data_IF_080724289015
#
_entry.id   IF_080724289015
#
_cell.length_a   1.000
_cell.length_b   1.000
_cell.length_c   1.000
_cell.angle_alpha   90.00
_cell.angle_beta   90.00
_cell.angle_gamma   90.00
#
_symmetry.space_group_name_H-M   'P 1'
#
loop_
_entity.id
_entity.type
_entity.pdbx_description
1 polymer ?
#
# COMPACT_ATOMS: atom_id res chain seq x y z
N UNK A 1 1.99 -26.69 -76.16
CA UNK A 1 2.78 -25.72 -76.07
C UNK A 1 1.85 -24.64 -75.10
N UNK A 2 3.14 -23.93 -74.73
CA UNK A 2 3.24 -22.94 -73.41
C UNK A 2 2.36 -21.51 -74.04
N UNK A 3 2.07 -20.56 -73.91
CA UNK A 3 2.63 -19.42 -72.65
C UNK A 3 2.16 -19.28 -71.28
N UNK A 4 2.96 -18.73 -70.39
CA UNK A 4 3.31 -18.08 -68.92
C UNK A 4 2.79 -16.57 -68.68
N UNK A 5 2.83 -16.89 -67.08
CA UNK A 5 3.04 -15.72 -66.67
C UNK A 5 0.89 -14.76 -66.15
N UNK A 6 0.32 -15.02 -65.08
CA UNK A 6 1.05 -14.12 -64.04
C UNK A 6 1.32 -14.31 -62.59
N UNK A 7 2.17 -13.80 -61.70
CA UNK A 7 2.31 -14.09 -60.48
C UNK A 7 1.63 -12.90 -59.49
N UNK A 8 0.56 -13.31 -58.48
CA UNK A 8 0.59 -12.30 -57.17
C UNK A 8 0.62 -13.03 -55.93
N UNK A 9 1.50 -12.99 -55.20
CA UNK A 9 1.33 -13.26 -53.64
C UNK A 9 0.27 -12.79 -53.15
N UNK A 10 0.06 -12.83 -51.95
CA UNK A 10 -1.00 -12.40 -51.20
C UNK A 10 -1.49 -12.81 -49.79
N UNK A 11 0.08 -13.06 -49.19
CA UNK A 11 -0.43 -13.62 -47.61
C UNK A 11 -0.76 -12.31 -46.93
N UNK A 12 -1.88 -12.19 -45.99
CA UNK A 12 -2.43 -11.03 -45.51
C UNK A 12 -2.58 -11.79 -44.01
N UNK A 13 -1.55 -11.60 -43.10
CA UNK A 13 -1.14 -12.21 -42.35
C UNK A 13 -1.86 -10.78 -41.44
N UNK A 14 -2.47 -10.54 -41.16
CA UNK A 14 -3.35 -9.32 -39.98
C UNK A 14 -2.58 -9.47 -38.85
N UNK A 15 -1.74 -9.06 -38.04
CA UNK A 15 -1.20 -9.29 -36.68
C UNK A 15 -1.96 -8.03 -36.30
N UNK A 16 -2.87 -8.32 -35.48
CA UNK A 16 -3.77 -7.24 -34.18
C UNK A 16 -2.58 -7.51 -33.40
N UNK A 17 -2.12 -5.90 -33.56
CA UNK A 17 -1.00 -5.50 -32.09
C UNK A 17 -1.73 -5.13 -31.32
N UNK A 18 -2.81 -5.67 -30.47
CA UNK A 18 -2.92 -5.33 -29.13
C UNK A 18 -1.79 -4.25 -28.24
N UNK A 19 -1.87 -3.39 -28.54
CA UNK A 19 -1.20 -2.04 -27.80
C UNK A 19 -1.82 -1.70 -26.84
N UNK A 20 -1.23 -2.83 -25.88
CA UNK A 20 -1.66 -2.68 -24.14
C UNK A 20 -0.85 -1.21 -24.05
N UNK A 21 -1.51 -0.32 -23.38
CA UNK A 21 -1.04 1.14 -22.48
C UNK A 21 -1.10 0.21 -21.22
N UNK A 22 0.72 0.10 -21.83
CA UNK A 22 1.86 -0.06 -20.13
C UNK A 22 2.79 0.98 -20.39
N UNK A 23 2.60 2.06 -20.22
CA UNK A 23 2.98 3.21 -19.93
C UNK A 23 3.37 3.40 -18.64
N UNK A 24 4.40 3.04 -17.92
CA UNK A 24 5.01 2.80 -16.12
C UNK A 24 5.87 4.13 -16.42
N UNK A 25 4.45 5.07 -16.00
CA UNK A 25 5.73 6.41 -15.85
C UNK A 25 5.87 6.59 -14.27
N UNK A 26 6.79 6.44 -13.81
CA UNK A 26 8.08 7.12 -12.99
C UNK A 26 7.48 6.20 -11.61
N UNK A 27 8.12 5.33 -11.18
CA UNK A 27 8.10 4.36 -10.00
C UNK A 27 8.33 5.15 -8.62
N UNK A 28 7.75 6.62 -8.09
CA UNK A 28 7.18 6.58 -6.67
C UNK A 28 7.30 5.46 -5.64
N UNK A 29 8.02 4.75 -5.57
CA UNK A 29 8.03 3.14 -5.18
C UNK A 29 6.87 2.11 -5.65
N UNK A 30 7.52 1.53 -6.11
CA UNK A 30 5.65 0.66 -6.95
C UNK A 30 5.14 -0.01 -6.32
N UNK A 31 4.43 -0.05 -6.13
CA UNK A 31 2.76 0.00 -6.08
C UNK A 31 2.83 -1.36 -5.67
N UNK A 32 2.76 -2.36 -6.93
CA UNK A 32 3.00 -3.71 -7.53
C UNK A 32 3.82 -4.03 -6.30
N UNK A 33 5.23 -3.79 -6.25
CA UNK A 33 6.28 -4.92 -5.25
C UNK A 33 6.07 -4.45 -3.91
N UNK A 34 5.57 -3.16 -3.14
CA UNK A 34 4.77 -3.08 -2.54
C UNK A 34 3.16 -4.29 -1.78
N UNK A 35 2.55 -4.15 -2.80
CA UNK A 35 1.46 -5.68 -2.26
C UNK A 35 1.92 -6.21 -2.64
N UNK A 36 3.04 -6.64 -3.28
CA UNK A 36 3.26 -8.01 -2.76
C UNK A 36 4.09 -8.31 -1.69
N UNK A 37 5.33 -7.60 -1.46
CA UNK A 37 5.16 -7.55 0.24
C UNK A 37 4.16 -7.76 1.26
N UNK A 38 3.15 -6.99 1.57
CA UNK A 38 2.00 -6.91 1.73
C UNK A 38 2.02 -8.02 1.53
N UNK A 39 1.04 -8.97 0.45
CA UNK A 39 0.57 -10.37 0.72
C UNK A 39 1.44 -11.55 1.05
N UNK A 40 3.13 -11.53 1.02
CA UNK A 40 3.50 -12.33 1.54
C UNK A 40 3.56 -12.07 3.36
N UNK A 41 3.56 -11.07 3.54
CA UNK A 41 3.31 -10.62 5.21
C UNK A 41 1.80 -10.62 5.84
N UNK A 42 1.04 -10.94 5.09
CA UNK A 42 -0.77 -10.71 5.49
C UNK A 42 -0.96 -11.48 6.45
N UNK A 43 -0.48 -12.70 6.85
CA UNK A 43 -0.67 -13.61 7.62
C UNK A 43 -0.47 -13.21 9.41
N UNK A 44 0.73 -11.92 9.20
CA UNK A 44 1.56 -11.94 10.31
C UNK A 44 0.68 -10.14 10.26
N UNK A 45 0.55 -9.20 9.23
CA UNK A 45 -0.39 -8.17 9.94
C UNK A 45 -1.43 -8.29 10.14
N UNK A 46 -2.59 -9.39 10.07
CA UNK A 46 -4.28 -9.40 9.93
C UNK A 46 -3.96 -9.99 11.13
N UNK A 47 -3.05 -11.07 11.53
CA UNK A 47 -3.43 -12.09 12.45
C UNK A 47 -1.75 -12.42 13.20
N UNK A 48 -1.34 -11.54 13.97
CA UNK A 48 -0.14 -11.64 14.54
C UNK A 48 -0.09 -12.16 15.91
N UNK A 49 0.83 -13.08 15.99
CA UNK A 49 0.54 -14.24 17.53
C UNK A 49 1.57 -13.53 18.48
N UNK A 50 1.54 -12.59 18.87
CA UNK A 50 2.41 -11.76 19.74
C UNK A 50 2.12 -12.88 21.43
N UNK A 51 3.43 -12.71 21.82
CA UNK A 51 3.34 -13.86 23.33
C UNK A 51 4.31 -13.32 24.06
N UNK A 52 5.62 -12.87 23.58
CA UNK A 52 6.70 -12.11 23.84
C UNK A 52 6.90 -11.03 23.51
N UNK A 53 7.96 -10.11 24.33
CA UNK A 53 8.45 -9.27 23.66
C UNK A 53 9.57 -9.19 23.00
N UNK A 54 9.88 -10.55 22.28
CA UNK A 54 10.72 -10.53 20.85
C UNK A 54 9.73 -10.56 20.08
N UNK A 55 8.51 -11.07 20.23
CA UNK A 55 7.40 -11.14 18.86
C UNK A 55 7.24 -9.95 18.91
N UNK A 56 7.03 -8.79 19.50
CA UNK A 56 6.61 -6.91 19.68
C UNK A 56 7.72 -6.92 18.74
N UNK A 57 8.67 -6.81 19.59
CA UNK A 57 9.87 -6.27 18.50
C UNK A 57 10.41 -7.10 17.18
N UNK A 58 9.83 -7.75 16.26
CA UNK A 58 9.72 -8.41 15.55
C UNK A 58 8.69 -8.11 14.65
N UNK A 59 7.26 -7.96 15.30
CA UNK A 59 6.41 -7.53 14.47
C UNK A 59 6.28 -5.71 14.07
N UNK A 60 6.81 -5.17 14.79
CA UNK A 60 7.72 -3.71 14.69
C UNK A 60 8.64 -3.54 13.57
N UNK A 61 9.45 -4.73 13.67
CA UNK A 61 10.39 -4.66 12.77
C UNK A 61 10.21 -4.78 11.35
N UNK A 62 8.82 -5.58 11.41
CA UNK A 62 8.16 -5.77 10.04
C UNK A 62 7.64 -4.76 9.41
N UNK A 63 6.69 -3.95 10.50
CA UNK A 63 6.10 -2.26 10.10
C UNK A 63 7.22 -1.55 9.14
N UNK A 64 8.43 -1.63 9.88
CA UNK A 64 9.37 -0.74 9.49
C UNK A 64 10.03 -1.79 8.20
N UNK A 65 10.49 -2.57 7.78
CA UNK A 65 10.96 -3.02 6.75
C UNK A 65 10.00 -2.61 5.30
N UNK A 66 8.54 -2.95 5.52
CA UNK A 66 7.55 -2.87 4.51
C UNK A 66 7.77 -0.90 4.67
N UNK A 67 7.60 -0.35 5.85
CA UNK A 67 7.88 0.89 5.47
C UNK A 67 9.07 1.51 4.90
N UNK A 68 9.69 0.63 4.23
CA UNK A 68 10.79 1.23 3.41
C UNK A 68 10.48 1.19 2.09
N UNK A 69 9.46 0.66 1.77
CA UNK A 69 8.86 0.47 0.45
C UNK A 69 7.13 0.58 0.11
N UNK A 70 7.04 1.37 0.83
CA UNK A 70 5.74 2.13 1.12
C UNK A 70 5.56 3.00 0.05
N UNK A 71 4.70 3.18 -1.29
CA UNK A 71 4.65 3.79 -2.58
C UNK A 71 4.02 5.77 -1.26
N UNK A 72 4.31 6.11 -1.80
CA UNK A 72 4.57 7.75 -1.57
C UNK A 72 3.39 8.49 -1.49
N UNK A 73 2.29 7.70 -1.54
CA UNK A 73 0.91 8.00 -1.68
C UNK A 73 0.11 7.72 -0.06
N UNK A 74 1.38 6.49 0.76
CA UNK A 74 0.36 6.30 1.95
C UNK A 74 1.88 6.32 2.94
N UNK A 75 3.02 6.92 2.21
CA UNK A 75 4.40 6.59 3.02
C UNK A 75 4.41 7.11 4.73
N UNK A 76 3.64 9.00 4.86
CA UNK A 76 3.74 9.28 6.00
C UNK A 76 2.59 8.56 7.18
N UNK A 77 1.67 8.10 6.33
CA UNK A 77 0.60 7.15 6.99
C UNK A 77 1.08 5.83 7.59
N UNK A 78 2.03 5.34 6.81
CA UNK A 78 2.39 3.73 7.14
C UNK A 78 3.51 4.30 8.52
N UNK A 79 4.26 5.22 8.33
CA UNK A 79 5.27 5.73 9.23
C UNK A 79 4.68 5.95 10.23
N UNK A 80 2.96 6.81 10.64
CA UNK A 80 2.45 6.55 11.77
C UNK A 80 2.20 5.84 12.58
N UNK A 81 1.68 4.86 11.70
CA UNK A 81 1.39 3.30 12.15
C UNK A 81 2.57 2.52 12.96
N UNK A 82 3.81 2.56 11.99
CA UNK A 82 4.99 2.18 12.84
C UNK A 82 4.99 2.96 14.15
N UNK A 83 5.35 4.16 14.40
CA UNK A 83 5.46 5.02 15.21
C UNK A 83 4.84 4.48 16.48
N UNK A 84 3.19 4.19 15.80
CA UNK A 84 1.89 4.15 16.94
C UNK A 84 2.67 2.51 17.61
N UNK A 85 3.11 1.91 17.02
CA UNK A 85 3.53 0.32 17.18
C UNK A 85 4.57 0.56 18.38
N UNK A 86 5.61 1.63 17.60
CA UNK A 86 7.21 1.63 18.86
C UNK A 86 6.58 1.99 19.75
N UNK A 87 5.55 3.01 19.88
CA UNK A 87 5.47 3.22 21.54
C UNK A 87 4.61 2.55 21.88
N UNK A 88 3.79 1.82 21.47
CA UNK A 88 3.16 0.92 22.07
C UNK A 88 3.94 -0.22 22.87
N UNK A 89 5.21 -0.40 22.09
CA UNK A 89 6.24 -1.66 22.36
C UNK A 89 7.12 -1.29 23.55
N UNK A 90 7.18 -0.10 23.74
CA UNK A 90 7.80 0.63 25.10
C UNK A 90 6.68 1.26 26.46
N UNK A 91 5.48 0.15 26.29
CA UNK A 91 4.72 1.30 27.49
C UNK A 91 5.21 0.05 28.83
N UNK A 92 5.37 0.60 30.22
CA UNK A 92 5.41 0.44 31.12
C UNK A 92 3.83 -0.19 31.67
N UNK A 93 3.49 -1.31 32.42
CA UNK A 93 2.32 -1.48 32.64
C UNK A 93 2.34 -0.79 34.40
N UNK A 94 2.92 -0.59 34.63
CA UNK A 94 3.42 0.03 35.95
C UNK A 94 3.44 1.90 36.24
N UNK A 95 3.33 2.45 35.04
CA UNK A 95 3.62 3.57 34.58
C UNK A 95 2.67 4.30 33.98
N UNK A 96 1.32 4.91 34.50
CA UNK A 96 0.17 5.52 34.18
C UNK A 96 0.61 6.37 33.12
N UNK A 97 1.62 7.06 33.20
CA UNK A 97 2.47 8.10 32.15
C UNK A 97 2.30 7.65 30.75
N UNK A 98 3.37 6.41 31.01
CA UNK A 98 3.88 5.26 29.87
C UNK A 98 2.57 4.95 29.09
N UNK A 99 1.36 4.60 29.71
CA UNK A 99 -0.24 4.13 29.48
C UNK A 99 -0.82 5.03 28.91
N UNK A 100 -0.51 6.59 29.06
CA UNK A 100 -1.49 7.68 28.58
C UNK A 100 -0.45 7.98 27.33
N UNK A 101 0.50 8.15 27.21
CA UNK A 101 1.16 8.15 26.13
C UNK A 101 0.91 7.35 25.02
N UNK A 102 0.76 5.57 24.95
CA UNK A 102 0.75 5.19 24.22
C UNK A 102 -1.16 5.09 23.72
N UNK A 103 -1.69 5.50 24.98
CA UNK A 103 -3.36 5.80 24.47
C UNK A 103 -3.27 7.72 23.29
N UNK A 104 -3.01 8.22 23.86
CA UNK A 104 -2.94 9.21 23.10
C UNK A 104 -1.95 9.24 21.72
N UNK A 105 -0.98 8.51 21.21
CA UNK A 105 -0.55 8.10 20.12
C UNK A 105 -1.32 7.23 19.59
N UNK A 106 -1.90 6.50 20.10
CA UNK A 106 -3.01 5.47 19.28
C UNK A 106 -4.19 6.24 18.62
N UNK A 107 -4.58 7.27 19.62
CA UNK A 107 -5.63 8.21 19.19
C UNK A 107 -5.33 9.13 18.21
N UNK A 108 -4.01 9.95 18.00
CA UNK A 108 -3.48 10.96 17.01
C UNK A 108 -2.84 9.93 16.06
N UNK A 109 -2.82 8.47 15.72
CA UNK A 109 -2.62 7.86 14.42
C UNK A 109 -3.75 7.22 13.71
N UNK A 110 -5.03 7.35 14.36
CA UNK A 110 -6.40 6.54 13.96
C UNK A 110 -6.72 7.24 12.49
N UNK A 111 -6.32 8.55 11.91
CA UNK A 111 -6.63 9.06 10.43
C UNK A 111 -5.66 7.90 9.88
N UNK A 112 -4.56 8.02 9.90
CA UNK A 112 -3.51 7.34 9.37
C UNK A 112 -3.74 5.88 9.00
N UNK A 113 -4.34 5.01 10.44
CA UNK A 113 -4.74 4.09 9.85
C UNK A 113 -6.19 3.66 8.98
N UNK A 114 -7.02 4.58 8.93
CA UNK A 114 -7.99 4.29 8.13
C UNK A 114 -7.35 4.36 6.83
N UNK A 115 -6.88 5.49 6.33
CA UNK A 115 -5.88 5.68 4.96
C UNK A 115 -5.42 4.51 4.82
N UNK A 116 -4.24 4.13 5.37
CA UNK A 116 -3.59 2.90 5.15
C UNK A 116 -4.69 1.63 4.96
N UNK A 117 -5.82 1.26 5.83
CA UNK A 117 -6.60 -0.08 5.18
C UNK A 117 -7.53 0.29 4.05
N UNK A 118 -7.51 1.24 3.84
CA UNK A 118 -8.61 1.94 2.71
C UNK A 118 -7.57 1.91 1.23
N UNK A 119 -6.14 2.10 1.43
CA UNK A 119 -5.11 1.98 0.75
C UNK A 119 -5.28 0.41 -0.15
N UNK A 120 -5.18 0.03 0.94
CA UNK A 120 -4.51 -1.36 1.00
C UNK A 120 -5.42 -2.26 0.65
N UNK A 121 -6.78 -2.13 0.97
CA UNK A 121 -7.52 -2.58 0.42
C UNK A 121 -8.14 -2.50 -1.17
N UNK A 122 -7.81 -1.34 -1.35
CA UNK A 122 -8.18 -0.78 -3.05
C UNK A 122 -6.99 -1.30 -4.14
N UNK A 123 -5.64 -1.25 -3.05
CA UNK A 123 -4.69 -1.49 -4.27
C UNK A 123 -4.24 -3.09 -4.15
N UNK A 124 -4.35 -3.74 -3.06
CA UNK A 124 -3.51 -4.94 -2.45
C UNK A 124 -4.79 -6.42 -2.59
N UNK A 125 -5.97 -5.36 -2.45
CA UNK A 125 -6.94 -6.43 -1.86
C UNK A 125 -6.95 -6.84 -0.42
N UNK A 126 -5.94 -6.58 0.36
CA UNK A 126 -5.60 -7.01 1.97
C UNK A 126 -6.87 -5.95 2.60
N UNK A 127 -7.06 -6.83 3.87
CA UNK A 127 -7.96 -5.66 5.57
C UNK A 127 -6.98 -5.91 5.72
N UNK A 128 -6.61 -5.01 6.72
CA UNK A 128 -5.67 -4.82 7.57
C UNK A 128 -6.87 -4.43 8.88
N UNK A 129 -7.13 -5.94 9.76
CA UNK A 129 -7.83 -5.54 10.69
C UNK A 129 -9.60 -4.89 10.53
N UNK A 130 -9.90 -4.99 11.46
CA UNK A 130 -11.03 -3.44 11.47
C UNK A 130 -10.17 -2.75 12.52
N UNK A 131 -10.71 -1.77 11.73
CA UNK A 131 -9.90 -0.13 12.52
C UNK A 131 -11.16 0.54 12.92
N UNK A 132 -10.73 0.42 13.89
CA UNK A 132 -12.01 1.27 15.00
C UNK A 132 -11.78 2.47 15.07
N UNK A 133 -12.45 3.27 15.03
CA UNK A 133 -12.22 5.06 15.45
C UNK A 133 -12.96 5.45 16.62
N UNK A 134 -12.30 6.04 17.49
CA UNK A 134 -13.06 6.79 18.44
C UNK A 134 -13.34 8.30 18.37
N UNK A 135 -12.00 8.41 17.46
CA UNK A 135 -12.43 10.12 16.75
C UNK A 135 -13.02 10.11 15.42
N UNK A 136 -14.09 10.65 15.06
CA UNK A 136 -14.73 10.90 13.41
C UNK A 136 -13.33 11.62 12.79
N UNK A 137 -13.14 10.62 12.09
CA UNK A 137 -12.34 11.03 10.64
C UNK A 137 -13.10 11.53 9.72
N UNK A 138 -13.13 13.01 9.19
CA UNK A 138 -13.12 13.67 7.75
C UNK A 138 -12.31 12.31 6.95
N UNK A 139 -13.12 11.61 5.90
CA UNK A 139 -12.56 11.09 4.64
C UNK A 139 -12.03 11.44 3.63
N UNK A 140 -10.69 12.51 4.04
CA UNK A 140 -10.03 12.94 3.12
C UNK A 140 -10.04 12.18 1.76
N UNK A 141 -10.02 12.66 0.80
CA UNK A 141 -10.14 11.87 -0.38
C UNK A 141 -8.97 12.47 -0.68
N UNK A 142 -7.58 10.95 -0.80
CA UNK A 142 -6.50 11.64 -1.72
C UNK A 142 -6.68 12.48 -2.74
N UNK A 143 -5.94 13.48 -3.02
CA UNK A 143 -5.80 14.45 -3.96
C UNK A 143 -5.94 13.91 -5.57
N UNK A 144 -7.14 13.82 -6.06
CA UNK A 144 -7.50 13.59 -7.57
C UNK A 144 -6.42 14.33 -8.12
N UNK A 145 -5.80 13.80 -8.87
CA UNK A 145 -5.01 14.21 -9.72
C UNK A 145 -4.92 15.23 -10.72
N UNK A 146 -4.69 16.51 -10.23
CA UNK A 146 -4.78 18.14 -11.01
C UNK A 146 -5.03 17.71 -12.59
N UNK A 147 -6.04 17.46 -13.27
CA UNK A 147 -6.48 17.69 -14.84
C UNK A 147 -5.85 18.91 -15.02
N UNK A 148 -4.21 19.08 -15.62
CA UNK A 148 -3.55 20.19 -15.91
C UNK A 148 -4.51 20.81 -16.84
N UNK A 149 -5.32 22.03 -17.09
CA UNK A 149 -6.17 22.73 -18.26
C UNK A 149 -5.24 23.19 -18.79
N UNK A 150 -4.65 23.11 -19.84
CA UNK A 150 -4.22 23.79 -20.44
C UNK A 150 -5.10 24.38 -21.84
N UNK A 151 -5.36 25.77 -21.62
CA UNK A 151 -6.12 26.63 -22.56
C UNK A 151 -4.95 27.16 -23.60
N UNK A 152 -6.01 26.98 -25.05
CA UNK A 152 -5.21 27.47 -26.23
C UNK A 152 -4.95 28.73 -26.60
#
# INVERSE_FOLDING_TARGET
>A
MTPRRTFAAGAGIACLVSMSLACGEETERDATSFCAEIDGAKQQLTNPRLRTQEDVEAYVDLYRSIGEIAPLAIESEWSDLTSNYETAATVDPEDPESIEQAKAKAFSTEESATIVAKWLRSNCGVRLGPVSTIVPHDNRTAPSPTSTTTTP
#
